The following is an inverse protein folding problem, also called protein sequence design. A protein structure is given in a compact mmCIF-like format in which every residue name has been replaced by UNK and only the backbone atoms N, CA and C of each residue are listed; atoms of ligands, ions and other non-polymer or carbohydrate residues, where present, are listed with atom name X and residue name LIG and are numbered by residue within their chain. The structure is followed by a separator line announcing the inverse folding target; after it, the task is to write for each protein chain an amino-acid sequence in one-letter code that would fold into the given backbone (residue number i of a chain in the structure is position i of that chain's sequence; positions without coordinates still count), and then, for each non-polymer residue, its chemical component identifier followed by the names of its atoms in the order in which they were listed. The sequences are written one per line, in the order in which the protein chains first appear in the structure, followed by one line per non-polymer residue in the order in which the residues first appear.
data_IF_278627534710
#
_entry.id   IF_278627534710
#
_cell.length_a   1.000
_cell.length_b   1.000
_cell.length_c   1.000
_cell.angle_alpha   90.00
_cell.angle_beta   90.00
_cell.angle_gamma   90.00
#
_symmetry.space_group_name_H-M   'P 1'
#
loop_
_entity.id
_entity.type
_entity.pdbx_description
1 polymer ?
#
# COMPACT_ATOMS: atom_id res chain seq x y z
N UNK A 1 16.45 18.63 -16.46
CA UNK A 1 15.50 17.61 -16.06
C UNK A 1 14.19 17.79 -15.85
N UNK A 2 13.47 18.27 -15.28
CA UNK A 2 12.10 18.59 -14.93
C UNK A 2 11.05 18.95 -16.48
N UNK A 3 11.84 19.59 -17.08
CA UNK A 3 10.98 19.98 -18.48
C UNK A 3 11.38 18.61 -19.26
N UNK A 4 12.00 17.88 -19.22
CA UNK A 4 11.99 16.15 -19.91
C UNK A 4 10.36 15.22 -19.59
N UNK A 5 10.83 15.46 -17.52
CA UNK A 5 9.99 14.85 -16.97
C UNK A 5 7.99 15.28 -17.51
N UNK A 6 7.97 16.69 -17.67
CA UNK A 6 6.87 17.23 -17.73
C UNK A 6 6.49 16.32 -19.18
N UNK A 7 6.91 16.73 -20.72
CA UNK A 7 6.88 16.00 -21.64
C UNK A 7 6.54 14.50 -21.54
N UNK A 8 6.85 13.22 -20.60
CA UNK A 8 7.47 12.24 -20.62
C UNK A 8 5.60 11.88 -19.99
N UNK A 9 4.93 11.25 -20.40
CA UNK A 9 3.98 10.31 -19.91
C UNK A 9 4.16 9.42 -18.90
N UNK A 10 3.14 9.27 -17.88
CA UNK A 10 2.81 8.77 -16.70
C UNK A 10 3.14 7.21 -17.30
N UNK A 11 3.83 6.26 -16.38
CA UNK A 11 3.77 4.94 -16.02
C UNK A 11 2.48 4.16 -16.53
N UNK A 12 1.56 4.99 -15.95
CA UNK A 12 0.19 4.19 -16.25
C UNK A 12 -0.40 4.48 -17.43
N UNK A 13 -0.10 5.82 -18.13
CA UNK A 13 -0.45 6.33 -19.60
C UNK A 13 0.38 5.06 -20.37
N UNK A 14 1.57 4.90 -20.36
CA UNK A 14 2.25 4.13 -21.32
C UNK A 14 1.83 2.52 -20.73
N UNK A 15 1.83 1.97 -19.84
CA UNK A 15 1.07 0.89 -19.96
C UNK A 15 -0.36 0.30 -20.15
N UNK A 16 -1.29 1.23 -20.10
CA UNK A 16 -3.07 1.32 -20.52
C UNK A 16 -2.84 1.25 -22.14
N UNK A 17 -2.03 2.02 -22.52
CA UNK A 17 -2.17 1.81 -24.23
C UNK A 17 -1.32 0.77 -24.69
N UNK A 18 -0.32 0.32 -24.20
CA UNK A 18 0.04 -0.91 -24.38
C UNK A 18 -0.92 -2.17 -23.86
N UNK A 19 -2.10 -2.29 -23.26
CA UNK A 19 -2.63 -3.46 -22.61
C UNK A 19 -3.99 -2.82 -24.06
N UNK A 20 -4.66 -1.83 -24.36
CA UNK A 20 -5.06 -1.30 -25.46
C UNK A 20 -4.68 -2.06 -26.54
N UNK A 21 -3.46 -1.90 -27.22
CA UNK A 21 -2.93 -2.59 -28.30
C UNK A 21 -2.94 -3.90 -28.50
N UNK A 22 -2.67 -4.55 -27.23
CA UNK A 22 -2.77 -6.52 -26.33
C UNK A 22 -3.93 -6.46 -26.77
N UNK A 23 -5.04 -5.66 -27.03
CA UNK A 23 -6.76 -5.63 -26.89
C UNK A 23 -7.09 -6.31 -25.81
N UNK A 24 -6.25 -6.30 -24.52
CA UNK A 24 -6.59 -7.26 -22.71
C UNK A 24 -7.82 -5.85 -21.90
N UNK A 25 -7.41 -4.95 -21.95
CA UNK A 25 -7.71 -3.78 -21.54
C UNK A 25 -8.27 -2.42 -22.61
N UNK A 26 -9.36 -1.53 -22.39
CA UNK A 26 -9.52 -0.46 -23.12
C UNK A 26 -9.92 0.79 -22.50
N UNK A 27 -9.73 1.69 -22.57
CA UNK A 27 -9.24 3.26 -22.52
C UNK A 27 -10.81 3.84 -21.00
N UNK A 28 -11.71 3.07 -21.69
CA UNK A 28 -12.91 2.92 -20.41
C UNK A 28 -12.68 2.42 -19.24
N UNK A 29 -11.83 1.14 -19.50
CA UNK A 29 -11.62 0.60 -18.40
C UNK A 29 -10.41 1.38 -17.09
N UNK A 30 -9.05 1.70 -18.27
CA UNK A 30 -8.58 2.46 -17.45
C UNK A 30 -8.83 3.60 -17.14
N UNK A 31 -9.82 4.39 -17.23
CA UNK A 31 -10.56 5.26 -16.93
C UNK A 31 -11.68 5.37 -15.46
N UNK A 32 -12.60 4.21 -15.57
CA UNK A 32 -12.86 3.30 -14.58
C UNK A 32 -12.34 3.35 -13.06
N UNK A 33 -10.99 2.19 -13.67
CA UNK A 33 -10.08 1.95 -12.78
C UNK A 33 -9.40 3.22 -11.90
N UNK A 34 -9.39 4.56 -12.58
CA UNK A 34 -9.40 5.98 -11.59
C UNK A 34 -9.97 6.28 -10.73
N UNK A 35 -11.35 6.18 -11.39
CA UNK A 35 -12.81 6.79 -10.69
C UNK A 35 -12.79 5.76 -9.43
N UNK A 36 -13.16 4.59 -9.78
CA UNK A 36 -13.46 3.81 -8.37
C UNK A 36 -12.08 3.72 -7.08
N UNK A 37 -10.91 3.86 -7.92
CA UNK A 37 -9.93 4.19 -6.80
C UNK A 37 -9.95 5.36 -6.20
N UNK A 38 -10.26 6.99 -6.46
CA UNK A 38 -10.85 7.51 -5.90
C UNK A 38 -12.12 7.83 -5.01
N UNK A 39 -13.06 6.82 -5.49
CA UNK A 39 -14.18 6.73 -4.81
C UNK A 39 -13.74 6.05 -3.55
N UNK A 40 -13.26 5.02 -4.12
CA UNK A 40 -12.60 4.25 -2.11
C UNK A 40 -11.67 4.89 -1.59
N UNK A 41 -10.72 5.77 -1.68
CA UNK A 41 -10.09 6.73 -1.12
C UNK A 41 -10.76 7.72 -0.61
N UNK A 42 -11.73 8.00 -1.17
CA UNK A 42 -12.88 8.97 -0.66
C UNK A 42 -13.86 8.92 0.61
N UNK A 43 -14.57 6.98 0.53
CA UNK A 43 -15.14 6.84 1.25
C UNK A 43 -14.02 6.34 2.73
N UNK A 44 -12.61 6.64 2.29
CA UNK A 44 -11.26 6.24 3.70
C UNK A 44 -11.77 4.77 4.35
N UNK A 45 -11.59 3.88 3.12
CA UNK A 45 -11.82 2.64 3.45
C UNK A 45 -10.25 2.10 3.06
N UNK A 46 -10.08 0.48 3.76
CA UNK A 46 -8.83 -0.09 3.43
C UNK A 46 -8.91 -0.31 1.81
N UNK A 47 -8.07 0.48 1.09
CA UNK A 47 -8.39 -0.25 -0.58
C UNK A 47 -7.64 -1.48 -1.00
N UNK A 48 -6.61 -2.34 0.37
CA UNK A 48 -6.26 -3.67 -0.37
C UNK A 48 -7.31 -4.45 -0.04
N UNK A 49 -7.85 -5.18 -0.83
CA UNK A 49 -8.99 -6.27 -0.83
C UNK A 49 -8.19 -7.41 -0.26
N UNK A 50 -7.10 -7.66 0.42
CA UNK A 50 -6.69 -8.68 0.83
C UNK A 50 -6.13 -8.59 2.25
N UNK A 51 -6.50 -7.39 2.79
CA UNK A 51 -6.15 -6.76 3.90
C UNK A 51 -6.77 -7.88 5.06
N UNK A 52 -5.92 -8.13 6.11
CA UNK A 52 -7.18 -8.83 7.17
C UNK A 52 -6.36 -8.40 8.52
N UNK A 53 -7.49 -8.49 9.58
CA UNK A 53 -6.93 -8.32 10.76
C UNK A 53 -5.84 -9.07 10.94
N UNK A 54 -5.33 -8.35 12.05
CA UNK A 54 -3.60 -9.15 12.70
C UNK A 54 -4.41 -9.98 14.06
N UNK A 55 -3.89 -11.08 14.15
CA UNK A 55 -3.69 -11.91 15.13
C UNK A 55 -2.75 -11.75 16.07
N UNK A 56 -3.26 -12.14 17.78
CA UNK A 56 -2.52 -11.79 18.44
C UNK A 56 -0.70 -12.39 18.72
N UNK A 57 -1.32 -13.73 18.20
CA UNK A 57 0.27 -14.43 17.83
C UNK A 57 1.09 -13.95 16.82
N UNK A 58 1.14 -13.09 15.80
CA UNK A 58 2.11 -11.57 15.57
C UNK A 58 2.50 -10.79 16.37
N UNK A 59 1.85 -10.59 17.53
CA UNK A 59 2.28 -9.51 18.19
C UNK A 59 3.27 -10.20 19.42
N UNK A 60 4.36 -10.60 19.38
CA UNK A 60 5.16 -11.14 20.39
C UNK A 60 6.09 -10.02 20.64
N UNK A 61 5.68 -8.95 20.35
CA UNK A 61 6.43 -7.51 20.96
C UNK A 61 5.45 -7.43 22.09
N UNK A 62 4.21 -7.47 22.95
CA UNK A 62 3.58 -7.46 23.92
C UNK A 62 4.56 -7.17 24.96
N UNK A 63 5.78 -8.05 25.57
CA UNK A 63 5.91 -7.97 26.60
C UNK A 63 7.01 -7.17 26.94
N UNK A 64 7.45 -6.60 26.06
CA UNK A 64 8.46 -5.48 25.71
C UNK A 64 7.72 -4.05 25.31
N UNK A 65 6.81 -3.66 25.79
CA UNK A 65 6.66 -2.88 25.57
C UNK A 65 6.03 -1.69 26.84
N UNK A 66 6.44 -0.55 27.15
CA UNK A 66 5.97 0.18 28.31
C UNK A 66 7.55 -0.40 29.39
N UNK A 67 8.36 -0.46 29.19
CA UNK A 67 9.82 0.16 30.06
C UNK A 67 10.23 1.27 29.68
N UNK A 68 10.63 1.26 31.27
CA UNK A 68 11.69 2.49 31.56
C UNK A 68 12.97 2.00 31.42
N UNK A 69 14.05 3.30 31.04
CA UNK A 69 15.35 2.45 31.01
C UNK A 69 16.25 1.98 32.19
N UNK A 70 15.16 2.89 33.12
CA UNK A 70 16.02 2.17 34.59
C UNK A 70 15.47 0.54 35.18
N UNK A 71 14.75 -0.13 34.53
CA UNK A 71 14.28 -1.07 35.62
C UNK A 71 14.75 -2.11 35.47
N UNK A 72 14.32 -3.15 36.56
CA UNK A 72 15.07 -4.26 37.18
C UNK A 72 15.43 -5.35 36.43
N UNK A 73 16.91 -5.67 35.94
CA UNK A 73 16.88 -6.76 34.88
C UNK A 73 17.27 -7.86 35.89
N UNK A 74 16.10 -8.80 35.69
CA UNK A 74 16.25 -10.04 36.25
C UNK A 74 17.63 -10.81 35.75
N UNK A 75 18.66 -10.85 36.78
CA UNK A 75 19.93 -11.62 36.67
C UNK A 75 19.71 -13.05 37.09
N UNK A 76 19.26 -13.70 37.33
CA UNK A 76 18.57 -15.17 37.65
C UNK A 76 19.41 -16.05 35.93
N UNK A 77 20.43 -15.94 36.02
CA UNK A 77 21.28 -16.73 35.14
C UNK A 77 20.95 -18.57 36.00
N UNK A 78 20.15 -19.70 35.30
CA UNK A 78 19.87 -21.06 35.97
C UNK A 78 21.51 -22.10 36.12
#
# INVERSE_FOLDING_TARGET
MYQKIKKHPTPRKIYADKLEQEKVATLEDATEMVNLYRDALDAGDCVVAEWRPMNMHSFTWSPYLNHEWDEEYPTKLR
#
